data_IF_727585199799
#
_entry.id   IF_727585199799
#
_cell.length_a   1.000
_cell.length_b   1.000
_cell.length_c   1.000
_cell.angle_alpha   90.00
_cell.angle_beta   90.00
_cell.angle_gamma   90.00
#
_symmetry.space_group_name_H-M   'P 1'
#
loop_
_entity.id
_entity.type
_entity.pdbx_description
1 polymer ?
#
# COMPACT_ATOMS: atom_id res chain seq x y z
N UNK A 1 24.77 19.00 -0.21
CA UNK A 1 24.49 17.56 -0.19
C UNK A 1 23.04 17.89 0.17
N UNK A 2 22.12 17.64 -0.96
CA UNK A 2 20.27 18.39 -0.68
C UNK A 2 19.94 16.98 -0.56
N UNK A 3 19.65 16.57 0.98
CA UNK A 3 19.23 15.14 1.20
C UNK A 3 17.39 15.40 0.89
N UNK A 4 17.48 14.69 0.03
CA UNK A 4 15.93 14.85 -0.84
C UNK A 4 15.46 13.63 0.24
N UNK A 5 14.81 14.42 1.27
CA UNK A 5 14.20 13.26 1.82
C UNK A 5 12.88 12.86 1.16
N UNK A 6 13.51 11.00 1.47
CA UNK A 6 12.58 10.47 0.72
C UNK A 6 11.05 10.27 0.76
N UNK A 7 10.00 11.04 -0.38
CA UNK A 7 8.60 11.07 -0.29
C UNK A 7 7.91 10.06 1.04
N UNK A 8 8.01 10.03 2.26
CA UNK A 8 7.60 9.26 3.04
C UNK A 8 5.89 9.56 2.70
N UNK A 9 5.61 9.91 2.35
CA UNK A 9 3.90 9.65 1.91
C UNK A 9 3.48 8.65 1.47
N UNK A 10 2.98 7.88 2.41
CA UNK A 10 2.06 6.68 1.96
C UNK A 10 0.93 6.41 0.85
N UNK A 11 1.18 6.12 0.21
CA UNK A 11 -0.36 6.29 -1.13
C UNK A 11 -0.93 4.90 -0.52
N UNK A 12 -2.12 5.39 -1.32
CA UNK A 12 -3.48 4.00 -1.10
C UNK A 12 -3.39 3.42 -2.26
N UNK A 13 -3.02 1.98 -2.52
CA UNK A 13 -3.25 1.18 -3.72
C UNK A 13 -4.50 0.04 -3.18
N UNK A 14 -4.94 -0.37 -4.30
CA UNK A 14 -5.99 -1.52 -4.56
C UNK A 14 -5.46 -2.91 -4.61
N UNK A 15 -6.08 -3.78 -3.40
CA UNK A 15 -5.05 -5.39 -3.93
C UNK A 15 -5.88 -5.52 -5.37
N UNK A 16 -5.26 -6.42 -6.03
CA UNK A 16 -5.94 -7.47 -7.02
C UNK A 16 -5.82 -8.77 -6.84
N UNK A 17 -4.56 -8.85 -6.58
CA UNK A 17 -4.08 -10.50 -6.11
C UNK A 17 -4.03 -10.83 -4.39
N UNK A 18 -4.47 -11.53 -3.98
CA UNK A 18 -4.47 -11.87 -2.77
C UNK A 18 -3.14 -12.11 -1.96
N UNK A 19 -2.33 -11.32 -1.14
CA UNK A 19 -1.12 -11.62 -1.10
C UNK A 19 -0.28 -11.28 0.76
N UNK A 20 0.38 -11.73 1.49
CA UNK A 20 0.98 -11.48 2.71
C UNK A 20 1.90 -10.55 2.70
N UNK A 21 1.48 -9.51 3.40
CA UNK A 21 2.96 -8.45 3.69
C UNK A 21 3.66 -9.05 4.86
N UNK A 22 4.99 -8.68 4.15
CA UNK A 22 5.90 -9.65 5.27
C UNK A 22 5.88 -8.38 5.78
N UNK A 23 5.94 -7.83 6.29
CA UNK A 23 6.33 -6.67 7.75
C UNK A 23 5.42 -6.57 8.87
N UNK A 24 3.94 -7.00 8.54
CA UNK A 24 2.80 -7.39 9.78
C UNK A 24 2.32 -8.55 9.45
N UNK A 25 3.03 -9.56 8.28
CA UNK A 25 2.61 -10.76 8.57
C UNK A 25 1.03 -11.08 7.98
N UNK A 26 0.09 -9.72 7.34
CA UNK A 26 -0.99 -9.73 7.42
C UNK A 26 -1.21 -10.32 5.98
N UNK A 27 -2.53 -10.69 6.05
CA UNK A 27 -3.22 -11.55 4.61
C UNK A 27 -4.09 -10.16 3.93
N UNK A 28 -3.76 -9.59 2.48
CA UNK A 28 -4.58 -8.82 2.08
C UNK A 28 -5.54 -9.29 0.90
N UNK A 29 -6.67 -9.38 0.56
CA UNK A 29 -7.31 -10.06 -0.33
C UNK A 29 -7.68 -9.11 -1.10
N UNK A 30 -8.14 -9.66 -1.96
CA UNK A 30 -8.68 -8.74 -3.03
C UNK A 30 -9.73 -7.68 -3.19
N UNK A 31 -9.42 -6.46 -3.55
CA UNK A 31 -10.26 -5.11 -3.12
C UNK A 31 -10.04 -4.66 -2.09
N UNK A 32 -9.21 -5.02 -0.96
CA UNK A 32 -8.59 -4.26 -0.05
C UNK A 32 -7.65 -2.87 -0.92
N UNK A 33 -7.61 -2.26 0.60
CA UNK A 33 -7.20 -0.94 0.18
C UNK A 33 -6.03 -0.71 1.08
N UNK A 34 -4.39 -0.26 0.40
CA UNK A 34 -3.70 -0.49 1.17
C UNK A 34 -2.77 0.60 1.01
N UNK A 35 -2.50 1.33 2.38
CA UNK A 35 -0.94 2.56 2.51
C UNK A 35 -0.06 1.92 2.16
N UNK A 36 0.91 1.90 1.59
CA UNK A 36 2.20 1.15 0.99
C UNK A 36 3.14 3.01 0.89
N UNK A 37 4.46 2.71 1.16
CA UNK A 37 5.26 3.43 0.52
C UNK A 37 5.19 3.05 -1.05
N UNK A 38 5.88 4.11 -1.78
CA UNK A 38 6.03 3.72 -3.47
C UNK A 38 6.82 2.98 -3.96
N UNK A 39 8.11 2.97 -2.85
CA UNK A 39 8.81 1.30 -3.36
C UNK A 39 8.39 -0.03 -2.98
N UNK A 40 8.00 -0.22 -1.74
CA UNK A 40 7.12 -1.17 -1.49
C UNK A 40 6.18 -1.44 -2.60
N UNK A 41 5.42 0.08 -2.97
CA UNK A 41 4.36 -0.67 -3.81
C UNK A 41 5.04 -1.02 -5.70
N UNK A 42 5.85 -0.21 -5.96
CA UNK A 42 6.58 -0.74 -7.36
C UNK A 42 6.77 -2.36 -6.71
N UNK A 43 7.52 -2.90 -6.31
CA UNK A 43 7.60 -4.55 -6.33
C UNK A 43 6.30 -4.80 -6.30
N UNK A 44 5.47 -4.55 -5.67
CA UNK A 44 3.90 -5.21 -5.74
C UNK A 44 3.23 -4.89 -7.12
N UNK A 45 3.39 -3.90 -7.25
CA UNK A 45 2.77 -3.54 -9.00
C UNK A 45 3.51 -4.27 -10.23
N UNK A 46 4.60 -4.50 -9.73
CA UNK A 46 5.23 -4.85 -11.02
C UNK A 46 5.22 -6.36 -10.66
N UNK A 47 4.67 -7.16 -9.63
CA UNK A 47 4.36 -8.24 -9.59
C UNK A 47 2.60 -8.55 -9.89
N UNK A 48 2.16 -7.21 -10.07
CA UNK A 48 0.60 -7.61 -10.25
C UNK A 48 -0.55 -7.52 -9.51
N UNK A 49 -0.19 -7.39 -8.25
CA UNK A 49 -0.79 -7.80 -7.18
C UNK A 49 -1.46 -6.93 -6.67
N UNK A 50 -1.08 -5.00 -7.00
CA UNK A 50 -1.58 -4.00 -6.36
C UNK A 50 -1.67 -3.19 -7.15
N UNK A 51 -2.46 -2.40 -7.55
CA UNK A 51 -3.15 -0.86 -8.67
C UNK A 51 -3.27 -0.01 -8.25
N UNK A 52 -2.47 1.19 -8.57
CA UNK A 52 -2.84 2.78 -8.10
C UNK A 52 -4.50 2.60 -8.14
N UNK A 53 -5.12 3.26 -6.40
CA UNK A 53 -6.45 3.86 -6.25
C UNK A 53 -6.86 4.97 -7.29
N UNK A 54 -7.20 4.79 -8.08
CA UNK A 54 -7.78 6.09 -9.44
C UNK A 54 -8.29 7.35 -8.49
N UNK A 55 -8.88 7.29 -7.20
CA UNK A 55 -9.66 7.86 -6.23
C UNK A 55 -8.68 8.66 -5.45
N UNK A 56 -8.35 10.02 -6.65
CA UNK A 56 -7.79 11.21 -5.55
C UNK A 56 -8.91 11.91 -4.59
N UNK A 57 -8.14 11.78 -3.41
CA UNK A 57 -9.23 12.28 -2.57
C UNK A 57 -9.96 11.19 -1.53
N UNK A 58 -9.33 10.23 -0.75
CA UNK A 58 -9.80 10.07 -0.08
C UNK A 58 -8.65 9.57 1.11
N UNK A 59 -8.70 10.32 2.37
CA UNK A 59 -7.50 9.99 3.35
C UNK A 59 -7.44 8.78 4.54
N UNK A 60 -6.56 8.12 4.38
CA UNK A 60 -6.07 7.25 5.18
C UNK A 60 -7.21 7.14 6.12
N UNK A 61 -8.00 5.90 6.38
CA UNK A 61 -8.39 4.93 7.67
C UNK A 61 -7.97 4.43 8.07
N UNK A 62 -6.72 4.34 8.74
CA UNK A 62 -6.44 2.77 9.61
C UNK A 62 -7.63 2.14 10.12
N UNK A 63 -7.43 0.78 10.02
CA UNK A 63 -8.33 -0.15 10.65
C UNK A 63 -7.22 -1.32 10.88
N UNK A 64 -6.81 -0.67 12.23
CA UNK A 64 -5.63 -1.11 12.81
C UNK A 64 -7.11 -2.44 13.93
N UNK A 65 -7.61 -3.34 13.72
CA UNK A 65 -9.01 -4.11 14.84
C UNK A 65 -7.58 -5.36 15.70
N UNK A 66 -7.38 -5.13 16.30
CA UNK A 66 -6.37 -6.17 17.31
C UNK A 66 -7.38 -6.26 17.96
N UNK A 67 -8.33 -7.79 18.66
CA UNK A 67 -9.32 -7.37 19.49
C UNK A 67 -8.65 -9.22 19.84
#
# INVERSE_FOLDING_TARGET
MTTKKPATTRQTYQVKAPYRCPNTHHWHQVGDSVELLPSEADFLMLSGKIAPTVDANKSATKTKGEA
#
